data_IF_059099422849
#
_entry.id   IF_059099422849
#
_cell.length_a   1.000
_cell.length_b   1.000
_cell.length_c   1.000
_cell.angle_alpha   90.00
_cell.angle_beta   90.00
_cell.angle_gamma   90.00
#
_symmetry.space_group_name_H-M   'P 1'
#
loop_
_entity.id
_entity.type
_entity.pdbx_description
1 polymer ?
#
# COMPACT_ATOMS: atom_id res chain seq x y z
N UNK A 1 -2.16 -6.20 6.93
CA UNK A 1 -3.21 -7.28 6.55
C UNK A 1 -2.45 -8.16 5.23
N UNK A 2 -2.08 -9.22 5.19
CA UNK A 2 -1.79 -9.48 4.32
C UNK A 2 -2.69 -11.54 3.50
N UNK A 3 -3.31 -11.60 2.34
CA UNK A 3 -3.78 -12.01 1.31
C UNK A 3 -3.23 -12.64 0.12
N UNK A 4 -3.02 -13.75 0.49
CA UNK A 4 -2.27 -14.55 -1.30
C UNK A 4 -3.61 -14.55 -2.18
N UNK A 5 -2.96 -13.37 -3.13
CA UNK A 5 -4.06 -13.15 -4.34
C UNK A 5 -3.17 -13.86 -5.40
N UNK A 6 -3.82 -14.66 -6.61
CA UNK A 6 -3.48 -15.12 -8.02
C UNK A 6 -1.95 -15.71 -7.56
N UNK A 7 -1.29 -17.16 -6.16
CA UNK A 7 -0.29 -17.11 -5.82
C UNK A 7 0.35 -16.07 -5.99
N UNK A 8 0.46 -14.95 -5.60
CA UNK A 8 1.02 -13.58 -4.61
C UNK A 8 0.45 -13.24 -3.67
N UNK A 9 1.82 -12.28 -3.16
CA UNK A 9 1.42 -11.61 -1.45
C UNK A 9 1.04 -10.16 -1.98
N UNK A 10 -0.24 -9.99 -1.81
CA UNK A 10 -0.89 -8.41 -1.98
C UNK A 10 -1.14 -8.07 0.01
N UNK A 11 -0.61 -6.78 -0.36
CA UNK A 11 -0.88 -6.20 0.92
C UNK A 11 -1.53 -4.85 1.02
N UNK A 12 -2.55 -4.68 2.21
CA UNK A 12 -3.14 -3.47 2.21
C UNK A 12 -2.33 -2.37 2.14
N UNK A 13 -2.75 -0.88 0.97
CA UNK A 13 -2.04 -0.12 0.68
C UNK A 13 -2.21 0.82 2.19
N UNK A 14 -3.28 0.75 2.39
CA UNK A 14 -3.72 1.71 3.80
C UNK A 14 -2.76 1.48 4.77
N UNK A 15 -2.82 -0.12 5.21
CA UNK A 15 -1.80 -0.23 6.05
C UNK A 15 -0.56 -0.25 6.01
N UNK A 16 -0.15 -0.27 4.96
CA UNK A 16 1.67 0.23 4.62
C UNK A 16 1.83 1.88 5.04
N UNK A 17 0.77 2.53 4.35
CA UNK A 17 0.58 3.80 4.78
C UNK A 17 0.58 4.14 6.16
N UNK A 18 -0.39 3.84 6.74
CA UNK A 18 -0.32 3.33 8.30
C UNK A 18 1.19 3.71 9.19
N UNK A 19 1.44 1.71 8.60
CA UNK A 19 2.70 1.58 9.48
C UNK A 19 3.83 2.57 9.02
N UNK A 20 4.06 3.56 7.84
CA UNK A 20 5.08 4.37 7.42
C UNK A 20 5.00 5.84 7.69
N UNK A 21 3.46 6.23 7.84
CA UNK A 21 2.95 7.62 8.52
C UNK A 21 2.45 8.15 9.57
N UNK A 22 2.33 6.98 10.80
CA UNK A 22 2.06 7.44 11.96
C UNK A 22 0.59 8.28 11.93
N UNK A 23 -0.08 7.88 10.84
CA UNK A 23 -1.17 9.43 10.86
C UNK A 23 -2.38 8.67 11.40
N UNK A 24 -2.89 9.90 12.25
CA UNK A 24 -4.77 9.04 12.11
C UNK A 24 -5.90 9.11 11.35
N UNK A 25 -5.11 9.71 9.94
CA UNK A 25 -6.28 9.46 8.88
C UNK A 25 -5.22 8.59 7.48
N UNK A 26 -4.62 7.85 7.50
CA UNK A 26 -3.84 6.94 6.71
C UNK A 26 -4.73 6.49 5.06
N UNK A 27 -6.37 6.78 5.73
CA UNK A 27 -7.20 6.64 3.91
C UNK A 27 -7.14 7.91 3.40
N UNK A 28 -7.00 8.89 3.99
CA UNK A 28 -6.96 10.58 3.35
C UNK A 28 -5.90 10.60 2.97
N UNK A 29 -4.46 10.32 3.72
CA UNK A 29 -2.94 10.80 2.65
C UNK A 29 -3.23 9.82 1.72
N UNK A 30 -3.58 8.23 1.81
CA UNK A 30 -3.67 7.82 0.79
C UNK A 30 -4.45 8.38 -0.73
N UNK A 31 -5.28 8.18 -0.28
CA UNK A 31 -6.05 9.24 -1.52
C UNK A 31 -5.11 10.17 -1.98
N UNK A 32 -4.59 11.28 -0.95
CA UNK A 32 -4.29 12.39 -1.97
C UNK A 32 -2.59 11.91 -2.66
N UNK A 33 -1.96 10.91 -1.77
CA UNK A 33 -1.17 10.29 -2.30
C UNK A 33 -1.25 9.55 -4.06
N UNK A 34 -2.22 9.32 -3.68
CA UNK A 34 -3.00 8.62 -5.50
C UNK A 34 -3.07 9.53 -6.66
N UNK A 35 -3.61 10.72 -6.31
CA UNK A 35 -4.44 11.77 -6.99
C UNK A 35 -2.39 12.33 -7.44
N UNK A 36 -1.54 12.15 -6.47
CA UNK A 36 -0.25 13.01 -6.68
C UNK A 36 -0.18 11.97 -7.63
N UNK A 37 0.30 10.82 -7.46
CA UNK A 37 1.13 10.09 -8.33
C UNK A 37 0.61 10.04 -9.70
N UNK A 38 -0.67 9.91 -9.39
CA UNK A 38 -1.51 10.11 -10.94
C UNK A 38 -0.63 11.01 -11.92
N UNK A 39 -0.92 12.09 -11.17
CA UNK A 39 -0.90 13.78 -11.85
C UNK A 39 0.86 13.47 -12.33
N UNK A 40 1.51 12.48 -11.38
CA UNK A 40 2.96 13.12 -11.80
C UNK A 40 3.34 11.86 -13.02
N UNK A 41 2.40 10.99 -13.83
CA UNK A 41 2.02 10.69 -14.61
C UNK A 41 2.55 8.88 -14.64
N UNK A 42 2.53 8.58 -13.19
CA UNK A 42 2.45 7.09 -12.64
C UNK A 42 0.95 6.17 -12.50
N UNK A 43 0.29 6.70 -13.48
CA UNK A 43 -1.18 6.10 -13.54
C UNK A 43 -1.35 4.32 -13.72
N UNK A 44 0.01 4.03 -14.70
CA UNK A 44 -0.02 2.47 -14.47
C UNK A 44 0.30 1.62 -13.25
N UNK A 45 1.03 2.82 -12.26
CA UNK A 45 1.04 2.47 -11.18
C UNK A 45 -0.04 2.20 -9.70
N UNK A 46 -1.08 3.13 -10.55
CA UNK A 46 -2.08 3.13 -9.74
C UNK A 46 -3.51 2.12 -10.49
N UNK A 47 -2.87 1.73 -11.59
CA UNK A 47 -3.83 0.75 -12.28
C UNK A 47 -3.35 -0.42 -12.08
N UNK A 48 -2.15 -1.24 -11.54
CA UNK A 48 -2.05 -2.44 -10.53
C UNK A 48 -2.73 -2.39 -9.44
N UNK A 49 -3.16 -1.71 -8.76
CA UNK A 49 -3.76 -1.81 -7.28
C UNK A 49 -5.30 -2.46 -7.89
N UNK A 50 -5.22 -3.29 -6.96
CA UNK A 50 -7.03 -3.67 -7.01
C UNK A 50 -7.75 -3.63 -5.95
N UNK A 51 -8.63 -3.48 -5.89
CA UNK A 51 -9.83 -3.60 -4.30
C UNK A 51 -9.66 -4.70 -4.00
N UNK A 52 -9.45 -5.28 -3.30
CA UNK A 52 -9.54 -6.94 -2.14
C UNK A 52 -10.36 -6.58 -1.12
N UNK A 53 -11.49 -7.24 -1.07
CA UNK A 53 -12.06 -7.48 -0.03
C UNK A 53 -11.47 -8.51 1.15
N UNK A 54 -10.58 -7.35 2.64
CA UNK A 54 -9.88 -7.91 3.38
C UNK A 54 -10.64 -7.39 4.74
N UNK A 55 -10.71 -9.01 5.45
CA UNK A 55 -11.40 -8.74 6.88
C UNK A 55 -10.93 -7.96 8.24
N UNK A 56 -11.65 -6.52 7.94
CA UNK A 56 -10.71 -5.83 9.14
C UNK A 56 -10.99 -6.79 10.72
N UNK A 57 -10.67 -5.84 11.36
CA UNK A 57 -10.37 -6.22 13.20
C UNK A 57 -11.90 -6.21 13.58
N UNK A 58 -13.14 -6.02 13.08
CA UNK A 58 -14.25 -6.01 13.64
C UNK A 58 -15.05 -7.22 13.02
N UNK A 59 -14.12 -8.10 12.22
CA UNK A 59 -14.62 -9.01 11.03
C UNK A 59 -15.85 -9.27 9.95
N UNK A 60 -15.90 -7.89 9.96
CA UNK A 60 -16.47 -7.67 8.42
C UNK A 60 -15.31 -7.49 7.22
N UNK A 61 -15.76 -7.80 6.33
CA UNK A 61 -15.12 -7.62 4.72
C UNK A 61 -15.06 -5.88 4.51
N UNK A 62 -14.04 -5.44 4.54
CA UNK A 62 -14.04 -4.09 3.94
C UNK A 62 -13.04 -4.06 2.65
N UNK A 63 -13.61 -3.30 1.23
CA UNK A 63 -12.75 -2.76 0.14
C UNK A 63 -11.70 -2.29 0.40
N UNK A 64 -10.53 -2.54 0.37
CA UNK A 64 -9.37 -1.85 0.30
C UNK A 64 -8.44 -1.95 -0.58
N UNK A 65 -8.10 -1.05 -1.10
CA UNK A 65 -6.79 -0.79 -1.71
C UNK A 65 -5.96 -1.57 -1.65
N UNK A 66 -5.38 -2.84 -2.88
CA UNK A 66 -4.44 -3.62 -2.15
C UNK A 66 -3.39 -3.82 -3.55
N UNK A 67 -2.24 -3.78 -3.13
CA UNK A 67 -0.86 -4.31 -4.21
C UNK A 67 -0.05 -5.50 -3.91
N UNK A 68 0.34 -5.98 -5.01
CA UNK A 68 1.54 -6.58 -4.62
C UNK A 68 2.94 -6.26 -4.19
N UNK A 69 3.41 -7.21 -3.72
CA UNK A 69 4.81 -6.82 -3.55
C UNK A 69 5.56 -5.69 -4.35
N UNK A 70 5.90 -5.69 -5.31
CA UNK A 70 6.36 -4.58 -6.47
C UNK A 70 5.56 -3.42 -6.59
N UNK A 71 4.58 -3.17 -6.66
CA UNK A 71 3.74 -2.26 -6.72
C UNK A 71 3.95 -1.39 -5.30
N UNK A 72 3.77 -1.87 -4.15
CA UNK A 72 4.01 -1.40 -2.59
C UNK A 72 5.40 -1.08 -3.02
N UNK A 73 6.49 -1.85 -3.12
CA UNK A 73 7.92 -1.45 -3.27
C UNK A 73 7.86 -0.25 -3.71
N UNK A 74 7.11 0.52 -4.98
CA UNK A 74 7.21 1.49 -5.78
C UNK A 74 6.69 2.40 -5.06
N UNK A 75 5.43 2.34 -4.38
CA UNK A 75 4.75 2.95 -3.54
C UNK A 75 5.57 3.65 -2.24
N UNK A 76 6.21 2.49 -1.87
CA UNK A 76 7.07 3.05 -0.51
C UNK A 76 8.38 4.19 -0.97
N UNK A 77 9.08 4.20 -2.50
CA UNK A 77 9.73 4.86 -2.41
C UNK A 77 8.78 6.53 -3.14
N UNK A 78 7.59 6.60 -3.35
CA UNK A 78 7.15 7.68 -3.58
C UNK A 78 6.66 8.34 -2.38
N UNK A 79 6.40 7.61 -1.19
CA UNK A 79 6.35 8.41 -0.11
C UNK A 79 7.47 9.15 0.89
N UNK A 80 7.15 10.25 1.49
CA UNK A 80 8.60 10.66 2.09
C UNK A 80 8.37 10.69 3.43
N UNK A 81 9.07 9.64 3.82
CA UNK A 81 8.78 9.03 5.43
C UNK A 81 9.98 8.89 6.13
N UNK A 82 10.77 8.79 7.35
CA UNK A 82 11.69 8.59 8.13
C UNK A 82 11.47 6.77 8.06
N UNK A 83 10.44 6.28 7.87
CA UNK A 83 10.58 4.94 8.15
C UNK A 83 10.48 3.89 6.75
N UNK A 84 10.48 5.19 5.65
CA UNK A 84 10.53 4.49 4.02
C UNK A 84 11.89 3.58 4.24
N UNK A 85 12.74 4.04 4.76
CA UNK A 85 14.24 3.33 4.69
C UNK A 85 14.14 2.31 5.29
N UNK A 86 13.98 1.93 6.59
CA UNK A 86 13.59 0.79 7.20
C UNK A 86 12.96 -0.30 6.91
N UNK A 87 11.83 0.12 6.56
CA UNK A 87 10.65 -0.42 5.50
C UNK A 87 11.57 -1.45 4.84
N UNK A 88 11.89 -0.73 3.46
CA UNK A 88 12.43 -1.30 2.50
C UNK A 88 13.52 -1.70 2.34
N UNK A 89 14.34 -2.06 3.40
CA UNK A 89 15.49 -3.04 3.77
C UNK A 89 15.05 -4.37 4.33
N UNK A 90 13.91 -4.20 5.50
CA UNK A 90 13.00 -5.25 5.56
C UNK A 90 12.52 -6.27 4.36
N UNK A 91 11.76 -5.21 3.34
CA UNK A 91 10.85 -5.90 2.32
C UNK A 91 12.28 -6.79 1.16
N UNK A 92 13.28 -6.49 1.31
CA UNK A 92 14.51 -6.66 0.77
C UNK A 92 14.89 -7.83 1.22
N UNK A 93 14.71 -7.99 1.85
CA UNK A 93 14.91 -9.69 3.18
C UNK A 93 13.91 -10.56 3.09
N UNK A 94 12.96 -10.13 2.68
CA UNK A 94 11.60 -11.31 2.88
C UNK A 94 11.07 -11.50 1.29
N UNK A 95 11.80 -10.69 0.46
CA UNK A 95 11.44 -10.83 -0.99
C UNK A 95 12.24 -12.16 -1.79
#
# INVERSE_FOLDING_TARGET
MLLIFQNEWWFSVVDVVEALIETDRPRKYWNDLKTRIIKEGYAELSAKIGQLKLPAADGKLYETDCANTETIFRLIQTIPSPKAEPFKRWLAKVG
#
